data_IF_642232812303
#
_entry.id   IF_642232812303
#
_cell.length_a   1.000
_cell.length_b   1.000
_cell.length_c   1.000
_cell.angle_alpha   90.00
_cell.angle_beta   90.00
_cell.angle_gamma   90.00
#
_symmetry.space_group_name_H-M   'P 1'
#
loop_
_entity.id
_entity.type
_entity.pdbx_description
1 polymer ?
#
# COMPACT_ATOMS: atom_id res chain seq x y z
N UNK A 1 -5.37 -25.15 -2.50
CA UNK A 1 -5.24 -24.63 -4.08
C UNK A 1 -6.77 -24.14 -4.56
N UNK A 2 -7.22 -22.97 -5.58
CA UNK A 2 -7.98 -22.58 -6.05
C UNK A 2 -7.67 -21.87 -7.43
N UNK A 3 -8.59 -21.66 -8.59
CA UNK A 3 -8.51 -21.28 -9.90
C UNK A 3 -9.39 -19.79 -9.98
N UNK A 4 -8.20 -19.02 -10.25
CA UNK A 4 -8.76 -17.79 -11.01
C UNK A 4 -8.42 -17.85 -12.59
N UNK A 5 -9.53 -16.49 -12.93
CA UNK A 5 -9.50 -15.82 -14.09
C UNK A 5 -8.37 -14.63 -14.56
N UNK A 6 -8.26 -13.81 -15.93
CA UNK A 6 -7.62 -13.32 -16.09
C UNK A 6 -7.57 -11.85 -15.41
N UNK A 7 -8.90 -11.51 -14.68
CA UNK A 7 -8.94 -10.78 -14.30
C UNK A 7 -8.61 -10.95 -12.44
N UNK A 8 -8.32 -12.26 -11.97
CA UNK A 8 -8.26 -12.31 -10.77
C UNK A 8 -9.00 -12.56 -9.47
N UNK A 9 -9.98 -12.88 -10.40
CA UNK A 9 -11.36 -13.21 -9.36
C UNK A 9 -11.15 -14.91 -9.65
N UNK A 10 -11.73 -15.42 -8.31
CA UNK A 10 -12.22 -16.68 -8.02
C UNK A 10 -13.23 -17.22 -9.08
N UNK A 11 -12.82 -18.45 -9.77
CA UNK A 11 -13.82 -18.96 -10.59
C UNK A 11 -13.81 -20.49 -10.43
N UNK A 12 -13.44 -21.06 -9.10
CA UNK A 12 -13.73 -22.78 -8.85
C UNK A 12 -13.94 -22.62 -7.00
N UNK A 13 -14.16 -23.60 -6.69
CA UNK A 13 -14.26 -23.55 -5.15
C UNK A 13 -12.75 -23.60 -5.37
N UNK A 14 -12.31 -23.48 -3.65
CA UNK A 14 -11.35 -23.51 -2.36
C UNK A 14 -10.74 -24.83 -1.87
N UNK A 15 -9.75 -25.87 -1.84
CA UNK A 15 -9.70 -26.79 -1.29
C UNK A 15 -8.31 -26.72 -0.90
N UNK A 16 -8.25 -27.65 0.34
CA UNK A 16 -6.92 -27.90 0.74
C UNK A 16 -6.26 -29.35 0.60
N UNK A 17 -4.93 -29.48 -0.06
CA UNK A 17 -4.87 -30.64 -0.30
C UNK A 17 -4.48 -31.70 1.02
N UNK A 18 -5.22 -32.92 0.62
CA UNK A 18 -5.10 -33.83 1.68
C UNK A 18 -3.24 -34.81 2.04
N UNK A 19 -3.27 -35.47 2.86
CA UNK A 19 -2.01 -35.99 3.22
C UNK A 19 -0.82 -36.65 2.31
N UNK A 20 -1.57 -37.13 0.73
CA UNK A 20 -0.80 -37.46 -0.42
C UNK A 20 -1.22 -36.72 -1.25
N UNK A 21 -1.37 -35.12 -0.95
CA UNK A 21 -1.27 -33.85 -2.13
C UNK A 21 -2.70 -34.08 -3.03
N UNK A 22 -3.47 -34.58 -2.82
CA UNK A 22 -4.90 -34.76 -3.52
C UNK A 22 -5.57 -33.34 -2.81
N UNK A 23 -6.22 -33.33 -4.42
CA UNK A 23 -7.34 -32.16 -4.33
C UNK A 23 -8.11 -32.10 -5.22
N UNK A 24 -9.47 -31.57 -4.76
CA UNK A 24 -10.63 -31.52 -5.81
C UNK A 24 -11.14 -29.95 -6.29
N UNK A 25 -11.38 -29.41 -7.35
CA UNK A 25 -11.76 -27.84 -7.53
C UNK A 25 -12.94 -28.68 -8.68
N UNK A 26 -14.37 -27.68 -7.62
CA UNK A 26 -15.25 -27.81 -8.61
C UNK A 26 -15.65 -26.07 -9.53
N UNK A 27 -15.41 -26.05 -10.47
CA UNK A 27 -15.51 -24.55 -11.58
C UNK A 27 -17.16 -24.29 -11.41
N UNK A 28 -17.29 -22.64 -11.01
CA UNK A 28 -18.74 -22.41 -11.67
C UNK A 28 -18.92 -22.44 -12.75
N UNK A 29 -20.13 -22.52 -13.25
CA UNK A 29 -21.11 -22.30 -14.58
C UNK A 29 -21.09 -21.76 -14.82
N UNK A 30 -20.43 -20.55 -16.44
CA UNK A 30 -21.13 -20.09 -17.39
C UNK A 30 -20.78 -19.87 -18.40
N UNK A 31 -19.07 -19.90 -18.71
CA UNK A 31 -18.51 -19.57 -20.17
C UNK A 31 -17.68 -20.96 -19.66
N UNK A 32 -17.54 -21.92 -20.41
CA UNK A 32 -16.67 -22.84 -21.01
C UNK A 32 -16.49 -23.05 -22.45
N UNK A 33 -15.53 -23.27 -23.29
CA UNK A 33 -13.70 -23.41 -22.47
C UNK A 33 -13.26 -21.88 -22.13
N UNK A 34 -12.51 -21.42 -20.69
CA UNK A 34 -12.01 -20.91 -20.60
C UNK A 34 -10.63 -21.05 -20.15
N UNK A 35 -9.65 -19.87 -20.03
CA UNK A 35 -8.14 -20.12 -19.79
C UNK A 35 -8.50 -19.61 -17.89
N UNK A 36 -7.93 -20.27 -16.95
CA UNK A 36 -7.91 -20.43 -15.58
C UNK A 36 -6.48 -20.65 -14.98
N UNK A 37 -6.30 -20.13 -14.31
CA UNK A 37 -4.76 -20.27 -13.53
C UNK A 37 -4.82 -20.87 -12.39
N UNK A 38 -4.71 -21.99 -11.66
CA UNK A 38 -4.80 -23.11 -10.75
C UNK A 38 -4.00 -22.42 -9.45
N UNK A 39 -3.93 -21.62 -8.66
CA UNK A 39 -3.70 -21.26 -7.67
C UNK A 39 -3.21 -22.23 -6.36
N UNK A 40 -1.76 -22.61 -6.31
CA UNK A 40 -1.34 -23.44 -4.88
C UNK A 40 -0.84 -22.68 -4.13
N UNK A 41 -1.14 -22.50 -2.48
CA UNK A 41 -0.69 -21.80 -2.16
C UNK A 41 -0.54 -22.37 -0.45
N UNK A 42 0.85 -22.39 0.03
CA UNK A 42 0.75 -22.86 1.29
C UNK A 42 0.77 -22.48 2.34
N UNK A 43 -0.08 -23.56 3.45
CA UNK A 43 -0.37 -23.12 4.94
C UNK A 43 0.64 -23.14 5.97
N UNK A 44 0.60 -22.84 7.27
CA UNK A 44 1.37 -23.13 8.04
C UNK A 44 1.99 -24.62 8.33
N UNK A 45 0.77 -25.50 8.41
CA UNK A 45 1.06 -26.70 8.32
C UNK A 45 1.90 -27.54 6.93
N UNK A 46 2.18 -26.53 5.69
CA UNK A 46 2.99 -27.48 4.52
C UNK A 46 4.38 -27.11 4.94
N UNK A 47 4.61 -26.44 5.47
CA UNK A 47 5.88 -25.95 5.94
C UNK A 47 6.43 -24.46 4.88
N UNK A 48 7.55 -24.26 4.69
CA UNK A 48 7.84 -23.32 3.39
C UNK A 48 7.52 -23.30 2.05
N UNK A 49 6.63 -23.79 1.57
CA UNK A 49 6.67 -24.02 0.08
C UNK A 49 6.19 -23.12 -0.72
N UNK A 50 6.90 -22.87 -2.16
CA UNK A 50 6.17 -21.99 -2.75
C UNK A 50 5.15 -21.69 -3.03
N UNK A 51 4.66 -20.12 -3.80
CA UNK A 51 3.40 -20.42 -4.28
C UNK A 51 3.63 -20.72 -5.40
N UNK A 52 2.45 -21.56 -6.31
CA UNK A 52 2.51 -22.31 -7.64
C UNK A 52 1.39 -21.67 -8.17
N UNK A 53 1.21 -20.96 -9.41
CA UNK A 53 0.22 -20.65 -10.43
C UNK A 53 0.26 -21.87 -12.01
N UNK A 54 -0.28 -22.01 -12.32
CA UNK A 54 -0.32 -22.92 -13.15
C UNK A 54 -1.33 -22.94 -14.12
N UNK A 55 -1.06 -22.64 -15.64
CA UNK A 55 -2.11 -22.21 -16.55
C UNK A 55 -3.10 -23.32 -16.57
N UNK A 56 -4.44 -23.66 -16.54
CA UNK A 56 -5.25 -24.37 -17.39
C UNK A 56 -6.01 -23.84 -17.83
N UNK A 57 -6.81 -25.28 -18.84
CA UNK A 57 -8.09 -24.92 -19.76
C UNK A 57 -9.50 -25.57 -18.98
N UNK A 58 -10.07 -25.19 -18.96
CA UNK A 58 -11.54 -25.77 -17.83
C UNK A 58 -11.88 -26.34 -19.51
N UNK A 59 -12.48 -27.39 -19.42
CA UNK A 59 -13.50 -27.98 -20.51
C UNK A 59 -14.35 -27.65 -21.05
N UNK A 60 -15.23 -27.36 -21.96
CA UNK A 60 -16.60 -27.25 -22.64
C UNK A 60 -17.34 -28.01 -21.75
N UNK A 61 -16.86 -28.69 -21.68
CA UNK A 61 -18.08 -29.87 -20.56
C UNK A 61 -17.60 -30.89 -19.55
N UNK A 62 -18.50 -31.21 -18.47
CA UNK A 62 -17.53 -32.37 -17.63
C UNK A 62 -16.66 -33.63 -18.37
N UNK A 63 -15.72 -33.69 -17.99
CA UNK A 63 -14.99 -35.07 -18.86
C UNK A 63 -14.74 -36.27 -17.73
N UNK A 64 -15.07 -37.11 -18.18
CA UNK A 64 -15.19 -38.26 -17.10
C UNK A 64 -14.11 -39.47 -17.43
N UNK A 65 -12.95 -39.54 -17.21
CA UNK A 65 -12.39 -39.03 -15.77
C UNK A 65 -11.81 -37.37 -15.80
N UNK A 66 -12.30 -36.70 -14.83
CA UNK A 66 -11.42 -35.41 -14.39
C UNK A 66 -10.03 -35.48 -14.73
N UNK A 67 -10.03 -34.45 -15.26
CA UNK A 67 -8.30 -33.96 -15.83
C UNK A 67 -7.60 -33.76 -15.00
N UNK A 68 -5.96 -34.73 -14.48
CA UNK A 68 -5.50 -34.99 -13.56
C UNK A 68 -4.43 -33.82 -13.26
N UNK A 69 -4.26 -33.27 -12.86
CA UNK A 69 -3.53 -31.95 -12.92
C UNK A 69 -2.38 -32.31 -11.59
N UNK A 70 -1.34 -32.28 -12.18
CA UNK A 70 -0.01 -32.04 -11.15
C UNK A 70 0.51 -30.41 -10.74
N UNK A 71 0.43 -30.49 -9.97
CA UNK A 71 1.30 -28.89 -9.17
C UNK A 71 2.43 -29.65 -8.49
N UNK A 72 3.99 -29.14 -8.83
CA UNK A 72 5.09 -29.84 -8.63
C UNK A 72 5.66 -28.74 -8.36
N UNK A 73 6.25 -28.32 -7.08
CA UNK A 73 7.28 -27.18 -6.71
C UNK A 73 8.79 -27.07 -7.18
N UNK A 74 9.12 -28.50 -7.65
CA UNK A 74 10.66 -27.77 -8.53
C UNK A 74 11.97 -27.49 -7.22
N UNK A 75 11.51 -27.99 -6.25
CA UNK A 75 12.46 -27.83 -5.09
C UNK A 75 13.72 -28.57 -5.81
N UNK A 76 14.79 -28.02 -5.85
CA UNK A 76 15.80 -28.75 -5.89
C UNK A 76 16.98 -28.93 -4.73
N UNK A 77 16.92 -27.98 -3.69
CA UNK A 77 17.47 -27.58 -2.99
C UNK A 77 16.81 -27.24 -1.27
N UNK A 78 17.20 -27.67 -0.20
CA UNK A 78 16.50 -27.97 0.86
C UNK A 78 16.73 -26.51 1.20
N UNK A 79 15.67 -26.05 2.38
CA UNK A 79 15.25 -24.57 3.11
C UNK A 79 16.31 -24.78 4.24
N UNK A 80 16.78 -23.00 4.26
CA UNK A 80 17.75 -23.02 5.59
C UNK A 80 17.24 -21.81 6.30
N UNK A 81 17.49 -21.85 7.75
CA UNK A 81 17.52 -20.73 7.72
C UNK A 81 18.82 -19.88 8.22
N UNK A 82 18.48 -18.63 7.50
CA UNK A 82 18.89 -17.36 7.37
C UNK A 82 18.86 -16.09 8.58
N UNK A 83 19.84 -16.07 9.36
CA UNK A 83 20.35 -15.00 10.15
C UNK A 83 20.40 -13.63 9.24
N UNK A 84 19.76 -12.49 10.26
CA UNK A 84 20.34 -11.19 9.50
C UNK A 84 20.17 -9.92 10.78
N UNK A 85 20.69 -9.07 10.64
CA UNK A 85 20.34 -7.40 11.41
C UNK A 85 20.06 -6.15 10.67
N UNK A 86 18.96 -5.75 10.94
CA UNK A 86 19.13 -4.16 10.53
C UNK A 86 19.41 -2.94 11.38
N UNK A 87 19.84 -2.43 10.54
CA UNK A 87 20.53 -1.10 11.62
C UNK A 87 21.90 -1.95 12.46
N UNK A 88 23.12 -1.99 12.40
CA UNK A 88 23.90 -2.80 13.16
C UNK A 88 24.74 -1.90 14.16
N UNK A 89 24.34 -0.44 13.89
CA UNK A 89 25.05 0.64 14.49
C UNK A 89 24.05 1.23 15.44
N UNK A 90 22.41 1.13 14.93
CA UNK A 90 21.21 1.96 15.11
C UNK A 90 19.70 1.11 14.82
N UNK A 91 19.90 -0.12 16.37
CA UNK A 91 19.12 -1.31 15.92
C UNK A 91 17.60 -0.56 15.50
N UNK A 92 16.75 -1.62 14.61
CA UNK A 92 16.05 -0.78 13.92
C UNK A 92 15.03 -1.93 14.74
N UNK A 93 14.00 -2.07 15.59
CA UNK A 93 12.86 -2.65 16.38
C UNK A 93 11.88 -2.65 15.71
N UNK A 94 11.27 -4.03 15.00
CA UNK A 94 9.86 -4.28 14.93
C UNK A 94 9.89 -3.94 12.92
N UNK A 95 10.90 -3.89 12.68
CA UNK A 95 10.81 -3.75 11.30
C UNK A 95 10.07 -5.06 10.42
N UNK A 96 9.56 -4.90 9.48
CA UNK A 96 9.08 -5.88 8.85
C UNK A 96 10.30 -6.04 7.43
N UNK A 97 10.60 -7.85 6.68
CA UNK A 97 11.19 -7.68 6.06
C UNK A 97 10.17 -8.72 5.28
N UNK A 98 10.47 -8.41 3.93
CA UNK A 98 9.13 -9.35 2.91
C UNK A 98 10.14 -9.69 1.56
N UNK A 99 10.39 -11.04 1.95
CA UNK A 99 10.97 -11.74 1.00
C UNK A 99 10.28 -12.30 0.00
N UNK A 100 10.68 -12.12 -1.54
CA UNK A 100 9.98 -12.62 -2.79
C UNK A 100 10.80 -13.36 -3.57
N UNK A 101 10.91 -14.78 -3.68
CA UNK A 101 12.15 -15.23 -4.83
C UNK A 101 11.56 -16.13 -5.87
N UNK A 102 12.03 -16.13 -6.72
CA UNK A 102 11.34 -17.46 -7.54
C UNK A 102 12.21 -18.51 -7.50
N UNK A 103 11.12 -19.81 -7.09
CA UNK A 103 12.26 -20.83 -6.23
C UNK A 103 10.98 -22.07 -6.51
N UNK A 104 11.81 -22.85 -7.58
CA UNK A 104 11.57 -24.23 -8.30
C UNK A 104 10.90 -23.72 -9.04
N UNK A 105 9.24 -24.40 -9.65
CA UNK A 105 8.14 -23.97 -10.52
C UNK A 105 7.23 -22.67 -9.04
N UNK A 106 7.50 -21.87 -8.60
CA UNK A 106 6.83 -21.32 -8.42
C UNK A 106 7.09 -19.88 -7.73
N UNK A 107 6.84 -19.09 -6.79
CA UNK A 107 7.08 -17.89 -6.11
C UNK A 107 6.96 -18.23 -4.50
N UNK A 108 8.13 -18.10 -3.76
CA UNK A 108 8.58 -18.10 -2.52
C UNK A 108 8.48 -16.80 -1.76
N UNK A 109 7.16 -16.51 -0.62
CA UNK A 109 7.47 -15.16 -0.16
C UNK A 109 7.29 -16.18 1.49
N UNK A 110 7.57 -14.83 1.74
CA UNK A 110 7.76 -15.23 3.48
C UNK A 110 8.16 -13.88 3.87
N UNK A 111 7.36 -13.66 5.49
CA UNK A 111 8.03 -12.50 5.99
C UNK A 111 8.91 -12.38 6.99
N UNK A 112 9.44 -11.74 8.04
CA UNK A 112 10.32 -11.78 9.27
C UNK A 112 9.98 -9.88 9.73
N UNK A 113 10.35 -10.37 11.08
CA UNK A 113 9.91 -9.19 11.77
C UNK A 113 11.76 -8.99 12.99
N UNK A 114 12.06 -7.80 12.79
CA UNK A 114 13.16 -7.68 14.13
C UNK A 114 12.56 -7.73 15.16
N UNK A 115 13.47 -8.20 15.92
CA UNK A 115 13.53 -8.05 17.72
C UNK A 115 14.16 -6.57 17.93
N UNK A 116 14.43 -6.87 19.17
CA UNK A 116 14.65 -5.35 20.13
C UNK A 116 16.14 -5.02 19.40
N UNK A 117 16.49 -5.86 19.27
CA UNK A 117 18.11 -5.96 19.22
C UNK A 117 18.93 -5.75 17.43
N UNK A 118 16.92 -5.15 16.88
CA UNK A 118 17.28 -5.14 15.50
C UNK A 118 17.42 -6.73 14.40
N UNK A 119 17.74 -7.92 15.29
CA UNK A 119 18.13 -8.84 14.47
C UNK A 119 16.71 -9.84 13.96
N UNK A 120 16.79 -10.68 12.59
CA UNK A 120 16.02 -11.52 12.68
C UNK A 120 16.09 -12.92 12.32
N UNK A 121 15.40 -13.49 11.99
CA UNK A 121 15.81 -14.84 11.66
C UNK A 121 14.69 -15.48 10.51
N UNK A 122 14.41 -16.14 9.56
CA UNK A 122 13.69 -16.42 8.40
C UNK A 122 13.87 -17.68 7.59
N UNK A 123 12.93 -18.28 7.38
CA UNK A 123 13.50 -19.60 6.48
C UNK A 123 13.75 -19.71 4.81
N UNK A 124 14.68 -19.75 4.25
CA UNK A 124 14.63 -19.82 3.02
C UNK A 124 15.28 -20.77 1.95
N UNK A 125 14.91 -20.34 0.55
CA UNK A 125 15.25 -21.05 -0.29
C UNK A 125 16.68 -20.99 -0.83
N UNK A 126 17.75 -21.58 -1.09
CA UNK A 126 18.60 -20.52 -2.00
C UNK A 126 18.26 -20.15 -3.39
N UNK A 127 18.76 -19.15 -3.73
CA UNK A 127 18.04 -18.37 -4.85
C UNK A 127 18.20 -16.67 -4.49
N UNK A 128 17.77 -15.86 -6.11
CA UNK A 128 17.74 -14.37 -5.57
C UNK A 128 16.48 -14.17 -5.41
N UNK A 129 16.29 -13.51 -4.13
CA UNK A 129 15.06 -12.37 -3.50
C UNK A 129 15.38 -11.09 -3.73
N UNK A 130 13.93 -10.28 -4.39
CA UNK A 130 13.84 -9.13 -3.68
C UNK A 130 13.17 -9.01 -2.00
N UNK A 131 13.75 -7.88 -1.28
CA UNK A 131 13.57 -7.80 -0.19
C UNK A 131 13.37 -6.71 0.17
N UNK A 132 11.99 -6.46 0.61
CA UNK A 132 11.49 -4.94 1.20
C UNK A 132 11.74 -5.18 2.72
N UNK A 133 12.59 -3.98 3.15
CA UNK A 133 12.50 -3.63 4.41
C UNK A 133 11.21 -2.48 4.40
N UNK A 134 10.66 -2.57 5.73
CA UNK A 134 9.64 -1.65 6.18
C UNK A 134 9.86 -1.41 7.70
N UNK A 135 10.65 -0.40 7.97
CA UNK A 135 11.11 -0.10 8.83
C UNK A 135 9.83 0.58 9.45
N UNK A 136 9.34 0.57 11.00
CA UNK A 136 7.92 1.21 11.94
C UNK A 136 7.98 2.87 11.31
N UNK A 137 7.17 3.47 11.26
CA UNK A 137 6.56 5.19 10.31
C UNK A 137 7.06 5.77 12.08
N UNK A 138 6.20 5.65 12.56
CA UNK A 138 6.38 6.26 13.97
C UNK A 138 7.44 6.67 15.13
N UNK A 139 8.05 5.55 15.20
CA UNK A 139 9.95 5.11 15.80
C UNK A 139 10.92 5.07 15.48
N UNK A 140 10.84 5.51 14.31
CA UNK A 140 12.30 5.63 13.28
C UNK A 140 12.24 6.98 12.29
N UNK A 141 13.37 7.14 11.66
CA UNK A 141 13.47 8.26 10.98
C UNK A 141 13.66 7.21 9.41
N UNK A 142 14.14 5.59 9.20
CA UNK A 142 14.20 5.08 8.53
C UNK A 142 13.14 4.83 7.25
N UNK A 143 13.53 5.03 6.08
CA UNK A 143 12.88 4.92 4.88
C UNK A 143 12.60 3.15 4.40
N UNK A 144 11.33 2.86 3.44
CA UNK A 144 11.40 1.78 2.62
C UNK A 144 12.75 2.00 2.20
N UNK A 145 12.95 0.69 1.73
CA UNK A 145 14.00 -0.05 1.02
C UNK A 145 13.90 -0.96 0.49
N UNK A 146 14.48 -1.36 -0.89
CA UNK A 146 13.83 -2.70 -1.80
C UNK A 146 15.56 -3.01 -2.52
N UNK A 147 15.77 -4.23 -2.08
CA UNK A 147 17.25 -4.83 -2.77
C UNK A 147 17.16 -6.11 -3.05
N UNK A 148 17.97 -6.44 -4.37
CA UNK A 148 18.03 -8.01 -4.77
C UNK A 148 19.13 -8.80 -4.65
N UNK A 149 18.99 -9.34 -3.72
CA UNK A 149 19.91 -10.49 -3.34
C UNK A 149 19.89 -11.68 -3.16
N UNK A 150 20.98 -12.74 -3.98
CA UNK A 150 21.29 -13.86 -3.76
C UNK A 150 21.31 -14.40 -2.38
N UNK A 151 20.96 -15.72 -2.06
CA UNK A 151 21.14 -15.90 -0.89
C UNK A 151 21.37 -17.22 -0.70
N UNK A 152 22.44 -18.16 0.26
CA UNK A 152 22.83 -19.12 0.38
C UNK A 152 22.71 -19.80 1.59
N UNK A 153 23.13 -20.96 1.80
CA UNK A 153 23.07 -21.26 3.13
C UNK A 153 24.38 -20.75 3.47
N UNK A 154 24.41 -20.67 4.98
CA UNK A 154 25.57 -19.73 5.51
C UNK A 154 25.72 -18.65 5.30
N UNK A 155 24.92 -17.77 5.03
CA UNK A 155 24.91 -16.39 4.36
C UNK A 155 24.42 -15.75 5.46
N UNK A 156 24.88 -14.39 6.00
CA UNK A 156 24.08 -13.42 6.78
C UNK A 156 23.65 -12.29 6.39
N UNK A 157 22.68 -11.43 6.60
CA UNK A 157 22.01 -10.18 5.97
C UNK A 157 22.55 -9.46 6.82
N UNK A 158 23.07 -8.08 6.39
CA UNK A 158 23.12 -6.66 7.12
C UNK A 158 22.84 -5.93 6.20
N UNK A 159 21.39 -4.86 6.76
CA UNK A 159 20.53 -4.02 6.14
C UNK A 159 20.83 -2.91 7.12
N UNK A 160 21.55 -1.79 6.50
CA UNK A 160 21.42 -0.59 6.66
C UNK A 160 20.85 0.17 6.05
N UNK A 161 19.76 1.06 6.91
CA UNK A 161 18.42 1.39 6.50
C UNK A 161 19.22 2.60 6.21
N UNK A 162 18.62 4.05 5.52
CA UNK A 162 18.39 5.08 5.33
C UNK A 162 17.58 5.79 5.75
N UNK A 163 17.68 7.05 5.99
CA UNK A 163 16.82 8.28 6.75
C UNK A 163 15.85 8.92 5.52
N UNK A 164 14.57 8.82 5.82
CA UNK A 164 13.47 9.49 4.93
C UNK A 164 14.09 11.14 4.58
N UNK A 165 14.43 11.76 3.43
CA UNK A 165 14.36 12.22 3.16
C UNK A 165 13.23 14.04 3.87
N UNK A 166 14.23 15.03 3.76
CA UNK A 166 13.42 16.27 4.60
C UNK A 166 12.63 16.94 3.51
N UNK A 167 11.19 16.69 3.82
CA UNK A 167 10.11 17.25 2.61
C UNK A 167 9.79 18.96 3.65
N UNK A 168 10.62 19.86 3.06
CA UNK A 168 9.82 21.38 3.58
C UNK A 168 9.24 22.21 2.98
N UNK A 169 8.39 23.31 3.38
CA UNK A 169 7.67 24.01 2.87
C UNK A 169 7.20 24.72 3.34
N UNK A 170 6.09 26.18 2.74
CA UNK A 170 5.29 26.94 3.08
C UNK A 170 3.40 27.09 2.36
N UNK A 171 2.84 26.93 3.26
CA UNK A 171 1.47 26.75 3.24
C UNK A 171 0.95 28.27 3.41
N UNK A 172 0.73 28.38 1.97
CA UNK A 172 0.00 30.07 1.90
C UNK A 172 -1.56 30.05 1.19
N UNK A 173 -2.22 31.25 1.17
CA UNK A 173 -3.26 30.98 0.61
C UNK A 173 -3.24 32.26 -0.93
N UNK A 174 -4.49 32.41 -1.31
CA UNK A 174 -4.62 32.98 -2.94
C UNK A 174 -4.01 34.31 -2.77
N UNK A 175 -3.67 35.17 -1.36
CA UNK A 175 -3.23 36.67 -1.20
C UNK A 175 -1.87 36.61 -1.02
N UNK A 176 -1.04 35.16 -0.71
CA UNK A 176 0.54 35.07 -0.47
C UNK A 176 0.53 34.86 1.04
N UNK A 177 -0.38 35.16 2.03
CA UNK A 177 -0.42 35.50 3.10
C UNK A 177 0.16 33.79 3.76
N UNK A 178 0.69 33.78 4.76
CA UNK A 178 0.71 32.47 5.19
C UNK A 178 -0.03 31.92 6.40
N UNK A 179 -0.26 30.18 5.87
CA UNK A 179 -1.32 29.80 7.16
C UNK A 179 -1.17 29.05 8.02
N UNK A 180 -0.63 29.79 8.71
CA UNK A 180 -0.43 29.10 10.37
C UNK A 180 -1.86 27.74 10.71
N UNK A 181 -1.23 26.87 11.69
CA UNK A 181 -2.02 26.08 12.05
C UNK A 181 -2.37 24.72 11.09
N UNK A 182 -2.26 25.31 9.98
CA UNK A 182 -2.94 24.22 8.96
C UNK A 182 -2.41 22.69 9.51
N UNK A 183 -3.30 21.88 9.11
CA UNK A 183 -2.70 20.60 9.33
C UNK A 183 -2.47 19.72 8.26
N UNK A 184 -1.16 19.62 7.73
CA UNK A 184 -0.27 19.39 6.89
C UNK A 184 -0.36 17.28 6.71
N UNK A 185 -1.17 16.60 5.97
CA UNK A 185 -0.57 15.11 6.23
C UNK A 185 -0.28 14.35 4.90
N UNK A 186 0.54 13.87 4.57
CA UNK A 186 0.68 12.95 3.74
C UNK A 186 0.69 11.18 3.63
N UNK A 187 0.13 10.87 2.46
CA UNK A 187 0.06 9.58 1.91
C UNK A 187 1.29 9.74 0.87
N UNK A 188 1.90 8.15 1.13
CA UNK A 188 2.19 7.41 -0.11
C UNK A 188 1.38 6.67 -1.51
N UNK A 189 1.49 7.59 -2.62
CA UNK A 189 0.51 7.25 -3.43
C UNK A 189 1.25 5.99 -4.42
N UNK A 190 2.66 6.36 -4.89
CA UNK A 190 3.59 5.66 -5.55
C UNK A 190 4.83 5.69 -4.80
N UNK A 191 5.75 4.41 -4.86
CA UNK A 191 6.76 4.18 -3.94
C UNK A 191 7.74 4.33 -4.88
N UNK A 192 8.88 5.32 -4.68
CA UNK A 192 10.28 5.62 -5.87
C UNK A 192 11.48 4.34 -5.13
N UNK A 193 12.49 4.01 -5.46
CA UNK A 193 13.30 3.17 -5.09
C UNK A 193 14.64 3.86 -5.51
N UNK A 194 16.23 3.39 -4.52
CA UNK A 194 16.91 4.13 -5.06
C UNK A 194 17.61 3.46 -6.48
N UNK A 195 17.18 2.37 -6.36
CA UNK A 195 17.47 1.34 -8.04
C UNK A 195 15.95 1.29 -8.68
N UNK A 196 15.78 2.38 -9.76
CA UNK A 196 14.75 2.57 -10.15
C UNK A 196 13.70 0.77 -10.97
N UNK A 197 15.08 0.10 -11.24
CA UNK A 197 14.66 -1.73 -11.94
C UNK A 197 14.21 -2.46 -10.98
N UNK A 198 14.39 -2.10 -9.83
CA UNK A 198 13.52 -2.86 -8.29
C UNK A 198 12.05 -2.46 -8.54
N UNK A 199 11.74 -0.96 -8.79
CA UNK A 199 10.32 -1.36 -9.21
C UNK A 199 9.50 -2.18 -10.12
N UNK A 200 8.15 -2.69 -9.33
CA UNK A 200 7.63 -3.62 -10.05
C UNK A 200 6.12 -2.77 -10.38
N UNK A 201 5.33 -2.82 -11.56
CA UNK A 201 4.17 -2.40 -11.93
C UNK A 201 3.27 -2.55 -11.01
N UNK A 202 2.76 -3.96 -10.50
CA UNK A 202 1.93 -4.38 -9.16
C UNK A 202 2.33 -3.58 -7.83
N UNK A 203 3.54 -2.76 -7.76
CA UNK A 203 4.14 -2.53 -6.88
C UNK A 203 2.45 -1.71 -6.08
N UNK A 204 1.86 -2.05 -5.09
CA UNK A 204 1.05 -0.75 -3.80
C UNK A 204 1.95 -0.61 -2.92
N UNK A 205 2.01 0.62 -2.49
CA UNK A 205 2.60 1.51 -1.80
C UNK A 205 2.01 1.30 -0.12
N UNK A 206 2.68 0.33 0.81
CA UNK A 206 2.00 -0.14 2.21
C UNK A 206 1.52 1.68 2.52
N UNK A 207 0.37 2.25 3.66
CA UNK A 207 0.16 2.27 3.98
C UNK A 207 1.16 3.21 4.83
N UNK A 208 1.67 4.27 4.36
CA UNK A 208 2.54 5.20 5.20
C UNK A 208 2.15 6.46 4.91
N UNK A 209 1.93 7.33 6.05
CA UNK A 209 1.47 8.71 6.47
C UNK A 209 2.29 9.18 7.83
N UNK A 210 2.34 10.62 7.61
CA UNK A 210 2.84 11.59 9.19
C UNK A 210 1.92 12.07 8.51
N UNK A 211 2.04 13.81 9.96
CA UNK A 211 1.42 14.43 9.70
C UNK A 211 2.22 16.01 10.58
N UNK A 212 1.54 17.17 10.37
CA UNK A 212 2.40 18.13 10.95
C UNK A 212 1.73 18.98 11.11
N UNK A 213 1.64 20.03 11.95
CA UNK A 213 0.94 21.19 11.51
C UNK A 213 1.93 22.56 11.39
N UNK A 214 1.50 23.39 10.01
CA UNK A 214 2.20 25.08 9.97
C UNK A 214 2.76 25.86 11.24
N UNK A 215 3.50 26.42 11.35
CA UNK A 215 4.40 27.07 12.07
C UNK A 215 3.73 28.56 12.06
N UNK A 216 3.73 29.96 12.39
CA UNK A 216 3.05 31.06 12.42
C UNK A 216 3.50 31.29 11.18
N UNK A 217 4.51 31.38 10.72
CA UNK A 217 5.05 31.89 9.36
C UNK A 217 4.49 30.99 8.07
N UNK A 218 4.02 29.61 8.73
CA UNK A 218 2.92 28.96 7.19
C UNK A 218 3.99 27.29 7.12
N UNK A 219 5.18 28.26 7.45
CA UNK A 219 6.55 26.80 7.19
C UNK A 219 5.90 25.41 7.95
N UNK A 220 6.19 24.10 7.42
CA UNK A 220 6.25 22.34 7.49
C UNK A 220 7.03 22.01 7.29
N UNK A 221 7.53 21.11 8.29
CA UNK A 221 8.70 19.91 7.53
C UNK A 221 7.99 18.47 7.87
N UNK A 222 8.27 18.06 6.92
CA UNK A 222 8.25 16.45 6.87
C UNK A 222 9.20 15.37 6.60
N UNK A 223 9.31 13.94 6.99
CA UNK A 223 10.24 12.99 6.47
C UNK A 223 9.71 12.25 6.05
N UNK A 224 9.65 11.88 4.74
CA UNK A 224 9.19 11.26 4.04
C UNK A 224 9.71 10.01 2.99
N UNK A 225 8.61 8.98 3.23
CA UNK A 225 9.50 7.75 1.81
C UNK A 225 9.39 8.50 1.03
N UNK A 226 10.76 7.87 -0.29
CA UNK A 226 10.69 8.20 -1.38
C UNK A 226 9.55 8.02 -2.47
N UNK A 227 9.20 8.86 -3.32
CA UNK A 227 8.38 8.67 -4.33
C UNK A 227 6.73 9.85 -4.59
N UNK A 228 5.94 9.31 -4.77
CA UNK A 228 5.09 10.28 -5.04
C UNK A 228 3.94 10.27 -3.77
N UNK A 229 4.13 11.37 -3.33
CA UNK A 229 3.08 11.92 -2.27
C UNK A 229 2.35 12.58 -2.01
N UNK A 230 0.83 12.08 -2.02
CA UNK A 230 -0.27 12.98 -2.02
C UNK A 230 0.01 13.90 -0.18
N UNK A 231 0.14 15.42 -0.52
CA UNK A 231 0.10 16.24 0.71
C UNK A 231 -1.34 16.44 0.69
N UNK A 232 -2.01 16.29 2.08
CA UNK A 232 -3.13 16.79 2.01
C UNK A 232 -3.26 18.02 3.51
N UNK A 233 -3.57 19.39 2.93
CA UNK A 233 -3.88 20.63 3.88
C UNK A 233 -4.86 20.62 4.14
N UNK A 234 -5.27 20.72 5.62
CA UNK A 234 -6.77 21.21 6.17
C UNK A 234 -6.46 22.24 6.83
N UNK A 235 -6.50 23.70 6.36
CA UNK A 235 -6.82 24.68 7.26
C UNK A 235 -7.31 24.50 7.89
N UNK A 236 -7.22 25.54 9.19
CA UNK A 236 -7.77 25.83 10.78
C UNK A 236 -9.66 26.48 9.82
N UNK A 237 -10.42 25.57 10.87
CA UNK A 237 -11.65 25.91 10.52
C UNK A 237 -12.33 27.43 9.94
N UNK A 238 -11.72 28.67 11.00
CA UNK A 238 -11.61 29.90 11.54
C UNK A 238 -10.96 31.03 9.93
N UNK A 239 -10.46 30.26 9.36
CA UNK A 239 -9.72 30.52 7.80
C UNK A 239 -10.72 30.83 7.03
N UNK A 240 -11.93 29.94 6.73
CA UNK A 240 -12.69 29.20 5.83
C UNK A 240 -11.91 29.12 4.45
N UNK A 241 -11.22 28.39 4.73
CA UNK A 241 -10.22 28.26 3.41
C UNK A 241 -10.64 26.28 3.33
N UNK A 242 -10.62 26.01 2.01
CA UNK A 242 -11.01 24.50 1.37
C UNK A 242 -9.52 23.53 1.79
N UNK A 243 -10.20 22.56 1.83
CA UNK A 243 -9.10 21.35 1.76
C UNK A 243 -8.45 21.54 0.73
N UNK A 244 -7.09 20.62 0.47
CA UNK A 244 -6.23 21.13 -0.71
C UNK A 244 -5.31 19.83 -1.01
N UNK A 245 -5.58 19.48 -1.70
CA UNK A 245 -4.66 18.26 -2.02
C UNK A 245 -3.00 18.69 -3.06
N UNK A 246 -1.81 18.24 -2.81
CA UNK A 246 -0.92 18.51 -3.61
C UNK A 246 0.27 17.07 -3.72
N UNK A 247 0.10 16.89 -5.21
CA UNK A 247 1.20 15.71 -5.55
C UNK A 247 3.03 16.26 -5.29
N UNK A 248 3.72 15.54 -4.99
CA UNK A 248 5.32 16.34 -4.28
C UNK A 248 5.86 14.95 -4.79
N UNK A 249 6.61 14.82 -5.23
CA UNK A 249 7.59 13.89 -5.70
C UNK A 249 9.32 14.01 -5.00
N UNK A 250 9.17 12.90 -4.18
CA UNK A 250 10.09 12.88 -3.11
C UNK A 250 11.32 11.84 -3.71
N UNK A 251 12.47 12.33 -3.82
CA UNK A 251 13.25 11.82 -4.42
C UNK A 251 13.89 10.22 -3.97
N UNK A 252 14.65 9.51 -4.16
CA UNK A 252 15.43 8.19 -3.93
C UNK A 252 16.61 8.39 -3.39
N UNK A 253 17.56 9.44 -3.67
CA UNK A 253 18.53 9.61 -3.09
C UNK A 253 18.52 10.99 -2.18
N UNK A 254 20.05 10.67 -1.31
CA UNK A 254 19.83 12.37 -0.23
C UNK A 254 19.43 13.44 -1.21
N UNK A 255 18.89 14.58 -0.29
CA UNK A 255 18.11 15.74 -0.62
C UNK A 255 16.49 16.01 -0.33
N UNK A 256 16.84 17.34 0.32
CA UNK A 256 15.40 17.41 0.61
C UNK A 256 14.59 18.23 -0.66
N UNK A 257 13.57 18.13 -0.36
CA UNK A 257 12.36 18.86 -1.33
C UNK A 257 11.92 19.94 -0.32
N UNK A 258 11.69 21.15 -1.05
CA UNK A 258 11.06 22.25 -0.53
C UNK A 258 10.03 23.01 -1.93
N UNK A 259 8.72 23.26 -1.65
CA UNK A 259 7.96 23.22 -2.06
C UNK A 259 7.06 24.36 -1.43
N UNK A 260 5.95 24.71 -2.40
CA UNK A 260 5.18 25.92 -1.72
C UNK A 260 3.58 25.63 -2.00
N UNK A 261 2.83 25.47 -1.13
CA UNK A 261 1.09 25.20 -1.17
C UNK A 261 0.84 26.17 -1.13
N UNK A 262 0.03 26.66 -2.46
CA UNK A 262 -0.71 27.75 -2.43
C UNK A 262 -2.40 26.59 -2.12
N UNK A 263 -3.05 27.36 -1.12
CA UNK A 263 -4.52 26.71 -0.70
C UNK A 263 -5.37 27.99 -1.91
N UNK A 264 -6.04 27.13 -3.26
CA UNK A 264 -7.36 28.02 -3.33
C UNK A 264 -8.04 28.60 -2.72
N UNK A 265 -8.69 29.40 -3.12
CA UNK A 265 -9.87 30.05 -2.88
C UNK A 265 -10.58 29.15 -2.64
N UNK A 266 -11.69 29.81 -1.83
CA UNK A 266 -12.84 28.91 -1.07
C UNK A 266 -14.40 29.61 -1.58
N UNK A 267 -14.95 28.35 -2.39
CA UNK A 267 -16.31 28.16 -2.89
C UNK A 267 -16.99 27.46 -2.08
N UNK A 268 -18.73 28.50 -1.53
CA UNK A 268 -19.15 28.27 -0.59
C UNK A 268 -20.22 27.54 -1.40
N UNK A 269 -20.32 25.78 -1.16
CA UNK A 269 -21.94 25.42 -1.15
C UNK A 269 -22.65 25.06 -0.01
N UNK A 270 -24.07 26.02 -0.36
CA UNK A 270 -25.27 25.79 0.50
C UNK A 270 -26.15 24.74 0.14
N UNK A 271 -26.15 23.56 1.02
CA UNK A 271 -27.45 22.98 0.80
C UNK A 271 -28.18 23.15 1.94
N UNK A 272 -29.52 22.98 1.68
CA UNK A 272 -30.54 22.88 2.91
C UNK A 272 -31.36 21.21 1.95
N UNK A 273 -31.71 20.65 3.10
CA UNK A 273 -31.83 19.40 3.19
C UNK A 273 -33.22 19.38 4.24
N UNK A 274 -34.17 19.14 3.32
CA UNK A 274 -35.61 18.65 3.92
C UNK A 274 -36.01 17.00 3.86
N UNK A 275 -37.15 16.99 4.60
CA UNK A 275 -37.82 15.56 4.59
C UNK A 275 -38.98 15.92 2.98
N UNK A 276 -39.97 14.55 3.07
CA UNK A 276 -41.29 14.46 2.15
C UNK A 276 -41.74 15.61 2.37
N UNK A 277 -42.54 16.15 3.72
CA UNK A 277 -43.08 16.93 3.82
C UNK A 277 -42.62 18.45 4.08
N UNK A 278 -41.52 18.38 4.05
CA UNK A 278 -40.82 19.86 3.72
C UNK A 278 -39.86 20.64 4.95
N UNK A 279 -40.38 19.46 6.05
CA UNK A 279 -39.50 19.93 7.27
C UNK A 279 -37.75 19.64 7.29
N UNK A 280 -37.03 20.76 7.45
CA UNK A 280 -35.62 20.39 8.24
C UNK A 280 -35.07 19.11 8.45
N UNK A 281 -34.00 18.89 8.35
CA UNK A 281 -33.57 17.59 8.56
C UNK A 281 -32.08 18.09 9.15
N UNK A 282 -32.13 17.86 10.31
CA UNK A 282 -31.21 18.29 10.90
C UNK A 282 -30.08 16.84 11.66
N UNK A 283 -28.74 17.65 12.17
CA UNK A 283 -27.61 16.59 12.78
C UNK A 283 -27.14 15.74 11.17
N UNK A 284 -27.35 15.99 9.96
CA UNK A 284 -27.24 15.21 9.01
C UNK A 284 -25.92 15.48 8.04
N UNK A 285 -25.30 14.54 8.52
CA UNK A 285 -23.59 14.19 7.45
C UNK A 285 -23.66 14.66 6.06
N UNK A 286 -23.00 16.59 5.41
CA UNK A 286 -23.11 16.32 4.30
C UNK A 286 -21.83 16.44 3.55
N UNK A 287 -21.35 15.13 2.59
CA UNK A 287 -20.23 15.09 2.09
C UNK A 287 -20.34 15.45 0.34
N UNK A 288 -19.63 16.19 0.46
CA UNK A 288 -18.92 16.46 -1.22
C UNK A 288 -17.95 15.37 -1.79
N UNK A 289 -18.39 15.04 -2.41
CA UNK A 289 -16.70 13.97 -3.21
C UNK A 289 -16.86 14.76 -4.66
N UNK A 290 -15.71 14.91 -5.28
CA UNK A 290 -15.05 14.69 -6.45
C UNK A 290 -14.92 13.36 -7.23
N UNK A 291 -15.21 13.30 -8.46
CA UNK A 291 -15.32 11.78 -9.54
C UNK A 291 -14.20 11.52 -10.22
N UNK A 292 -13.79 12.70 -10.57
CA UNK A 292 -13.01 12.75 -11.68
C UNK A 292 -11.22 11.73 -12.12
N UNK A 293 -11.23 11.46 -10.47
CA UNK A 293 -9.68 10.80 -10.16
C UNK A 293 -10.36 9.53 -9.33
N UNK A 294 -11.60 8.99 -9.22
CA UNK A 294 -12.12 8.13 -8.35
C UNK A 294 -12.49 9.07 -7.30
N UNK A 295 -13.34 8.86 -6.45
CA UNK A 295 -14.43 9.29 -5.42
C UNK A 295 -13.61 9.78 -4.32
N UNK A 296 -13.39 10.90 -4.26
CA UNK A 296 -12.15 11.90 -2.98
C UNK A 296 -13.49 13.00 -2.69
N UNK A 297 -13.40 12.21 -1.46
CA UNK A 297 -14.05 13.68 -0.42
C UNK A 297 -13.46 14.79 -0.31
N UNK A 298 -14.19 15.99 -0.75
CA UNK A 298 -13.39 17.69 -0.67
C UNK A 298 -14.39 18.43 0.12
N UNK A 299 -15.14 17.89 0.79
CA UNK A 299 -15.72 18.94 1.82
C UNK A 299 -16.37 18.06 2.42
N UNK A 300 -16.74 18.50 3.74
CA UNK A 300 -17.85 17.60 4.85
C UNK A 300 -18.56 18.83 5.53
N UNK A 301 -19.68 18.60 6.16
CA UNK A 301 -20.21 19.57 6.97
C UNK A 301 -21.75 18.71 7.55
N UNK A 302 -22.22 19.74 8.52
CA UNK A 302 -23.30 18.95 9.26
C UNK A 302 -24.82 19.87 9.05
N UNK A 303 -25.77 19.43 9.08
CA UNK A 303 -27.18 19.99 8.69
C UNK A 303 -27.40 20.88 10.13
N UNK A 304 -27.67 22.19 10.38
CA UNK A 304 -28.51 23.14 11.51
C UNK A 304 -29.53 22.83 11.60
N UNK A 305 -30.37 23.14 12.54
CA UNK A 305 -31.50 23.20 13.15
C UNK A 305 -32.68 23.48 11.79
N UNK A 306 -32.26 24.49 11.03
CA UNK A 306 -32.47 24.75 9.72
C UNK A 306 -32.95 23.67 8.58
N UNK A 307 -31.96 22.50 8.91
CA UNK A 307 -31.52 22.09 7.54
C UNK A 307 -30.31 22.24 7.14
N UNK A 308 -29.26 23.14 6.98
CA UNK A 308 -28.80 23.58 6.08
C UNK A 308 -27.06 23.29 6.52
N UNK A 309 -26.65 22.97 5.49
CA UNK A 309 -25.13 22.84 5.82
C UNK A 309 -24.46 23.83 4.96
N UNK A 310 -22.94 24.42 5.15
CA UNK A 310 -22.18 24.88 3.83
C UNK A 310 -21.08 23.99 4.12
N UNK A 311 -20.46 23.77 3.04
CA UNK A 311 -19.51 23.00 2.94
C UNK A 311 -18.46 24.35 1.89
N UNK A 312 -17.21 24.03 2.29
CA UNK A 312 -16.26 24.79 2.03
C UNK A 312 -15.53 24.11 1.02
N UNK A 313 -15.90 24.44 -0.44
CA UNK A 313 -15.10 23.88 -1.55
C UNK A 313 -14.16 24.27 -2.17
N UNK A 314 -13.00 23.95 -2.71
CA UNK A 314 -12.08 24.25 -3.82
C UNK A 314 -12.56 25.07 -4.72
N UNK A 315 -12.76 26.30 -5.37
CA UNK A 315 -13.34 26.91 -6.34
C UNK A 315 -12.18 25.84 -7.78
N UNK A 316 -13.06 25.59 -8.69
CA UNK A 316 -13.21 24.99 -9.74
C UNK A 316 -12.44 26.11 -10.52
N UNK A 317 -11.30 26.33 -10.91
CA UNK A 317 -10.70 27.14 -12.25
C UNK A 317 -11.22 26.77 -13.80
#
# INVERSE_FOLDING_TARGET
>A
VFAVDASGQQVSTRATADENGRFSLRFWPAEAPRPVTIRARPTEASGPLPDIDLPFEVPPTPVDPPPLVRLFAGLQSPSFELSGVVGPDAPVPNATLRFRGAVGNGVHRVDARTDAEGRFTVVLYPGEYLIDLQPPINTTPFRLARVRRAVAEGDALVFVPQTRPLVSGVVIDSAGEPIEGARVSSRLAQQSFADPTLAQPTDEPPPRGLETATADDGSFTLQLDPGAQVLTVVPPPDRGLPTFEQVVQVPPLEGGVTTTIQVPPAAALVVTITDREGAPVRDLTVEACCTDEGERRVAQGTTDADGRSTLVLPNAE
#
